data_IF_588422803024
#
_entry.id   IF_588422803024
#
_cell.length_a   1.000
_cell.length_b   1.000
_cell.length_c   1.000
_cell.angle_alpha   90.00
_cell.angle_beta   90.00
_cell.angle_gamma   90.00
#
_symmetry.space_group_name_H-M   'P 1'
#
loop_
_entity.id
_entity.type
_entity.pdbx_description
1 polymer ?
#
# COMPACT_ATOMS: atom_id res chain seq x y z
N UNK A 1 -4.20 -4.05 -6.06
CA UNK A 1 -3.59 -4.19 -5.18
C UNK A 1 -4.09 -4.27 -3.61
N UNK A 2 -5.23 -3.32 -3.79
CA UNK A 2 -6.61 -3.73 -2.43
C UNK A 2 -6.56 -5.82 -2.52
N UNK A 3 -6.80 -6.40 -3.24
CA UNK A 3 -6.68 -7.93 -3.41
C UNK A 3 -5.73 -8.87 -2.34
N UNK A 4 -4.68 -7.92 -2.59
CA UNK A 4 -3.42 -9.04 -2.29
C UNK A 4 -2.55 -8.11 -0.90
N UNK A 5 -3.28 -7.00 -0.05
CA UNK A 5 -3.67 -6.37 1.12
C UNK A 5 -4.50 -7.11 1.58
N UNK A 6 -5.48 -7.54 1.55
CA UNK A 6 -6.82 -8.58 1.91
C UNK A 6 -5.71 -9.82 2.21
N UNK A 7 -5.34 -10.28 0.92
CA UNK A 7 -4.58 -11.86 0.89
C UNK A 7 -3.63 -11.75 2.29
N UNK A 8 -2.47 -11.03 2.50
CA UNK A 8 -2.05 -10.18 3.48
C UNK A 8 -2.87 -10.71 4.76
N UNK A 9 -4.03 -10.02 5.08
CA UNK A 9 -4.49 -10.10 6.05
C UNK A 9 -5.20 -11.17 7.00
N UNK A 10 -5.50 -11.97 5.60
CA UNK A 10 -6.26 -13.17 5.76
C UNK A 10 -5.20 -14.42 6.30
N UNK A 11 -3.84 -13.84 6.17
CA UNK A 11 -2.90 -14.65 6.69
C UNK A 11 -2.72 -14.87 8.65
N UNK A 12 -3.40 -13.84 8.96
CA UNK A 12 -2.93 -13.36 9.95
C UNK A 12 -4.19 -13.38 10.94
N UNK A 13 -5.42 -14.35 10.06
CA UNK A 13 -6.68 -15.08 10.90
C UNK A 13 -5.97 -15.74 12.00
N UNK A 14 -6.61 -15.90 13.03
CA UNK A 14 -6.68 -16.37 14.28
C UNK A 14 -6.73 -17.82 14.36
N UNK A 15 -6.89 -18.95 15.41
CA UNK A 15 -7.67 -20.12 15.21
C UNK A 15 -9.29 -19.52 15.48
N UNK A 16 -10.01 -20.48 15.05
CA UNK A 16 -11.75 -20.09 15.00
C UNK A 16 -11.86 -19.95 16.73
N UNK A 17 -11.71 -20.29 17.16
CA UNK A 17 -11.71 -20.08 19.08
C UNK A 17 -11.48 -18.60 19.49
N UNK A 18 -10.27 -18.17 19.10
CA UNK A 18 -9.70 -17.04 19.22
C UNK A 18 -10.52 -16.21 18.48
N UNK A 19 -11.05 -15.88 17.29
CA UNK A 19 -11.69 -15.14 16.89
C UNK A 19 -13.07 -15.47 17.62
N UNK A 20 -14.13 -16.35 17.90
CA UNK A 20 -14.79 -16.25 18.52
C UNK A 20 -14.61 -15.17 19.78
N UNK A 21 -13.51 -15.48 20.35
CA UNK A 21 -13.71 -14.48 22.36
C UNK A 21 -13.39 -12.98 21.42
N UNK A 22 -12.48 -12.76 20.26
CA UNK A 22 -12.51 -11.31 19.71
C UNK A 22 -13.95 -10.71 19.63
N UNK A 23 -14.67 -11.64 18.69
CA UNK A 23 -16.41 -11.39 18.52
C UNK A 23 -17.25 -11.11 19.39
N UNK A 24 -17.52 -11.82 20.82
CA UNK A 24 -17.40 -11.47 21.78
C UNK A 24 -18.37 -10.14 22.00
N UNK A 25 -17.24 -9.42 22.31
CA UNK A 25 -17.47 -7.73 22.41
C UNK A 25 -18.90 -7.33 21.56
N UNK A 26 -18.58 -7.43 20.13
CA UNK A 26 -20.09 -7.27 19.39
C UNK A 26 -20.91 -8.39 19.50
N UNK A 27 -21.21 -9.38 19.98
CA UNK A 27 -22.28 -10.53 19.85
C UNK A 27 -23.14 -9.72 20.37
N UNK A 28 -23.42 -9.39 21.44
CA UNK A 28 -24.61 -8.60 21.82
C UNK A 28 -25.14 -7.40 21.61
N UNK A 29 -24.48 -7.33 20.56
CA UNK A 29 -25.58 -6.25 19.48
C UNK A 29 -26.65 -7.08 18.47
N UNK A 30 -28.04 -7.11 18.98
CA UNK A 30 -29.22 -7.57 18.06
C UNK A 30 -29.17 -6.66 17.04
N UNK A 31 -28.69 -7.34 15.72
CA UNK A 31 -29.02 -7.05 14.45
C UNK A 31 -28.29 -6.16 13.65
N UNK A 32 -28.04 -6.42 12.50
CA UNK A 32 -27.24 -5.34 11.49
C UNK A 32 -27.25 -4.08 11.60
N UNK A 33 -28.30 -3.27 12.06
CA UNK A 33 -28.53 -1.75 12.30
C UNK A 33 -27.59 -1.21 13.77
N UNK A 34 -27.82 -1.93 14.56
CA UNK A 34 -27.08 -2.08 16.09
C UNK A 34 -25.17 -1.93 15.73
N UNK A 35 -25.19 -3.20 15.03
CA UNK A 35 -23.61 -3.37 14.37
C UNK A 35 -23.17 -1.84 13.90
N UNK A 36 -23.37 -1.61 12.95
CA UNK A 36 -23.34 -0.85 12.22
C UNK A 36 -23.86 0.53 12.91
N UNK A 37 -23.95 1.12 13.98
CA UNK A 37 -24.59 2.20 14.83
C UNK A 37 -22.93 2.11 15.85
N UNK A 38 -22.81 1.07 16.24
CA UNK A 38 -22.23 1.10 17.50
C UNK A 38 -20.47 1.55 16.38
N UNK A 39 -20.21 1.02 14.96
CA UNK A 39 -19.05 0.92 14.22
C UNK A 39 -18.52 2.32 13.89
N UNK A 40 -19.70 2.39 13.61
CA UNK A 40 -19.65 4.18 12.88
C UNK A 40 -19.80 5.04 14.27
N UNK A 41 -19.68 5.02 15.89
CA UNK A 41 -19.62 5.46 16.75
C UNK A 41 -18.10 5.45 16.82
N UNK A 42 -17.48 4.94 16.66
CA UNK A 42 -16.06 5.09 16.71
C UNK A 42 -15.18 4.96 15.40
N UNK A 43 -16.25 5.88 14.30
CA UNK A 43 -15.20 5.86 13.18
C UNK A 43 -14.93 4.89 12.30
N UNK A 44 -15.58 3.82 12.76
CA UNK A 44 -15.21 2.93 11.44
C UNK A 44 -16.20 2.81 10.31
N UNK A 45 -15.78 2.31 8.57
CA UNK A 45 -16.36 2.13 8.04
C UNK A 45 -17.62 1.20 7.92
N UNK A 46 -18.47 0.42 7.28
CA UNK A 46 -19.42 -0.64 6.91
C UNK A 46 -18.56 -1.81 7.88
N UNK A 47 -19.04 -2.31 8.79
CA UNK A 47 -18.20 -3.66 9.04
C UNK A 47 -18.22 -4.65 8.19
N UNK A 48 -19.17 -4.36 6.97
CA UNK A 48 -19.22 -5.40 5.61
C UNK A 48 -18.70 -5.07 4.58
N UNK A 49 -18.43 -3.41 4.40
CA UNK A 49 -17.33 -3.31 3.34
C UNK A 49 -16.48 -4.09 2.50
N UNK A 50 -15.60 -4.46 3.44
CA UNK A 50 -14.80 -5.76 2.43
C UNK A 50 -15.22 -7.06 2.25
N UNK A 51 -16.39 -7.22 2.69
CA UNK A 51 -16.90 -9.16 2.52
C UNK A 51 -15.37 -9.21 3.35
N UNK A 52 -15.10 -9.72 4.34
CA UNK A 52 -14.15 -10.15 4.46
C UNK A 52 -13.43 -10.45 5.80
N UNK A 53 -13.69 -11.27 6.36
CA UNK A 53 -13.53 -12.01 7.48
C UNK A 53 -12.57 -11.49 8.81
N UNK A 54 -11.29 -11.04 8.08
CA UNK A 54 -10.32 -10.37 8.87
C UNK A 54 -10.69 -9.01 9.10
N UNK A 55 -11.73 -8.38 8.27
CA UNK A 55 -11.81 -7.20 9.03
C UNK A 55 -13.04 -7.09 10.11
N UNK A 56 -13.64 -8.30 9.96
CA UNK A 56 -15.22 -8.81 10.69
C UNK A 56 -14.42 -8.56 12.46
N UNK A 57 -13.13 -9.17 12.34
CA UNK A 57 -12.49 -9.87 13.53
C UNK A 57 -11.54 -8.40 14.03
N UNK A 58 -11.01 -7.53 13.01
CA UNK A 58 -10.39 -6.62 13.42
C UNK A 58 -11.03 -5.23 13.92
N UNK A 59 -12.61 -4.73 13.78
CA UNK A 59 -13.28 -4.14 14.22
C UNK A 59 -13.34 -3.92 16.01
N UNK A 60 -13.92 -5.17 15.96
CA UNK A 60 -13.86 -4.92 17.60
C UNK A 60 -12.49 -4.74 18.32
N UNK A 61 -11.47 -5.65 17.61
CA UNK A 61 -10.62 -4.81 18.50
C UNK A 61 -9.87 -3.67 18.21
N UNK A 62 -10.14 -2.64 16.83
CA UNK A 62 -10.23 -1.34 16.98
C UNK A 62 -10.99 -0.68 17.88
N UNK A 63 -12.32 -0.94 18.23
CA UNK A 63 -12.80 -0.62 19.49
C UNK A 63 -12.38 -0.57 20.84
N UNK A 64 -11.99 -1.60 20.59
CA UNK A 64 -10.72 -1.87 22.31
C UNK A 64 -9.92 -1.30 21.97
N UNK A 65 -8.91 -0.92 21.47
CA UNK A 65 -7.73 0.12 21.12
C UNK A 65 -8.53 1.35 21.76
N UNK A 66 -9.41 1.52 21.29
CA UNK A 66 -10.30 3.09 21.75
C UNK A 66 -10.64 2.80 23.05
N UNK A 67 -11.02 2.04 23.46
CA UNK A 67 -11.65 2.02 25.03
C UNK A 67 -10.58 1.63 26.10
N UNK A 68 -9.03 1.31 25.85
CA UNK A 68 -7.91 0.75 26.36
C UNK A 68 -8.16 -0.51 27.06
N UNK A 69 -9.41 -1.41 26.39
CA UNK A 69 -9.70 -2.91 26.66
C UNK A 69 -9.03 -3.96 25.94
N UNK A 70 -7.47 -3.21 25.17
CA UNK A 70 -7.27 -4.78 24.85
C UNK A 70 -6.05 -5.61 25.55
N UNK A 71 -6.73 -6.79 26.08
CA UNK A 71 -6.60 -7.88 27.26
C UNK A 71 -5.36 -8.83 26.93
N UNK A 72 -5.20 -8.83 25.61
CA UNK A 72 -4.03 -10.02 25.70
C UNK A 72 -2.67 -9.56 24.35
N UNK A 73 -1.65 -10.11 24.58
CA UNK A 73 -0.40 -9.08 23.48
C UNK A 73 -0.76 -9.85 21.84
N UNK A 74 -1.49 -11.34 22.00
CA UNK A 74 -1.85 -11.80 21.06
C UNK A 74 -3.59 -10.50 20.10
N UNK A 75 -3.89 -9.97 20.99
CA UNK A 75 -4.71 -8.95 20.10
C UNK A 75 -4.08 -7.62 19.96
N UNK A 76 -3.04 -7.15 20.93
CA UNK A 76 -2.48 -6.56 20.57
C UNK A 76 -1.50 -6.40 19.06
N UNK A 77 -0.90 -7.24 19.21
CA UNK A 77 -0.32 -7.78 17.74
C UNK A 77 -1.70 -7.98 16.78
N UNK A 78 -2.06 -8.65 16.55
CA UNK A 78 -3.03 -8.92 15.54
C UNK A 78 -3.88 -7.10 15.21
N UNK A 79 -4.69 -6.60 16.15
CA UNK A 79 -4.83 -5.20 15.86
C UNK A 79 -3.64 -4.12 15.58
N UNK A 80 -2.46 -4.59 15.91
CA UNK A 80 -1.41 -3.28 15.78
C UNK A 80 -0.94 -3.60 13.52
N UNK A 81 -1.02 -4.92 13.26
CA UNK A 81 -0.89 -5.06 12.05
C UNK A 81 -2.13 -5.53 11.24
N UNK A 82 -3.33 -5.66 11.35
CA UNK A 82 -4.22 -5.34 11.00
C UNK A 82 -4.71 -4.05 10.40
N UNK A 83 -4.69 -2.69 11.40
CA UNK A 83 -4.69 -1.75 11.42
C UNK A 83 -3.76 -0.87 10.59
N UNK A 84 -2.27 -1.12 10.32
CA UNK A 84 -1.47 -1.01 9.27
C UNK A 84 -2.11 -1.78 7.99
N UNK A 85 -3.07 -2.70 7.83
CA UNK A 85 -3.23 -3.28 6.70
C UNK A 85 -4.21 -2.27 5.97
N UNK A 86 -5.52 -2.31 6.53
CA UNK A 86 -6.45 -1.48 6.78
C UNK A 86 -5.98 -0.18 6.11
N UNK A 87 -5.29 0.47 6.90
CA UNK A 87 -4.57 1.91 6.31
C UNK A 87 -4.23 1.62 5.29
N UNK A 88 -3.75 0.94 4.94
CA UNK A 88 -3.31 0.83 3.83
C UNK A 88 -3.64 0.56 2.49
N UNK A 89 -5.14 -0.41 2.89
CA UNK A 89 -6.15 -0.39 1.66
C UNK A 89 -6.77 0.81 1.65
N UNK A 90 -7.08 1.43 2.66
CA UNK A 90 -7.85 2.89 3.18
C UNK A 90 -7.09 3.91 1.77
N UNK A 91 -5.72 4.03 2.05
CA UNK A 91 -4.79 4.78 1.65
C UNK A 91 -4.89 4.44 -0.03
N UNK A 92 -4.77 2.82 -0.84
CA UNK A 92 -4.71 2.61 -2.10
C UNK A 92 -5.94 2.92 -2.89
N UNK A 93 -7.07 2.69 -2.42
CA UNK A 93 -8.81 2.96 -2.33
C UNK A 93 -8.78 4.33 -2.18
N UNK A 94 -8.36 5.41 -2.27
CA UNK A 94 -9.07 6.65 -2.23
C UNK A 94 -9.08 6.97 -2.86
N UNK A 95 -10.18 7.49 -3.81
CA UNK A 95 -10.95 7.86 -5.13
C UNK A 95 -10.95 9.43 -5.05
N UNK A 96 -10.26 10.34 -4.44
CA UNK A 96 -10.25 12.01 -4.08
C UNK A 96 -8.68 12.50 -5.26
N UNK A 97 -7.89 11.38 -5.10
CA UNK A 97 -6.49 11.49 -5.99
C UNK A 97 -6.17 10.45 -6.28
N UNK A 98 -5.12 10.10 -7.77
CA UNK A 98 -4.38 9.24 -7.61
C UNK A 98 -3.49 8.67 -6.96
N UNK A 99 -3.33 7.23 -7.04
CA UNK A 99 -2.80 6.16 -5.78
C UNK A 99 -1.66 5.35 -5.99
N UNK A 100 -1.72 4.82 -7.44
CA UNK A 100 -0.81 3.97 -8.25
C UNK A 100 0.88 4.32 -7.63
N UNK A 101 1.31 5.82 -7.26
CA UNK A 101 2.44 6.03 -6.74
C UNK A 101 2.65 5.61 -5.21
N UNK A 102 1.58 5.30 -4.46
CA UNK A 102 1.68 4.90 -3.27
C UNK A 102 1.70 3.33 -3.20
N UNK A 103 1.56 2.60 -3.93
CA UNK A 103 1.18 1.22 -3.75
C UNK A 103 2.01 0.71 -3.69
N UNK A 104 3.39 0.70 -3.58
CA UNK A 104 4.72 0.07 -3.58
C UNK A 104 4.97 0.32 -2.31
N UNK A 105 4.61 1.79 -2.02
CA UNK A 105 4.70 2.35 -0.31
C UNK A 105 4.41 1.16 0.41
N UNK A 106 3.06 1.18 0.21
CA UNK A 106 2.09 0.64 1.26
C UNK A 106 2.32 -0.57 1.18
N UNK A 107 2.84 -1.99 0.22
CA UNK A 107 4.01 -2.93 0.61
C UNK A 107 4.99 -2.86 1.59
N UNK A 108 5.83 -1.99 1.57
CA UNK A 108 6.62 -2.01 2.28
C UNK A 108 6.44 -1.18 3.63
N UNK A 109 5.27 -0.67 4.16
CA UNK A 109 4.88 -0.42 5.33
C UNK A 109 4.48 -1.62 6.22
N UNK A 110 3.79 -2.29 5.63
CA UNK A 110 2.97 -3.18 5.20
C UNK A 110 3.81 -4.74 5.90
N UNK A 111 5.37 -5.23 4.96
CA UNK A 111 6.00 -5.74 5.34
C UNK A 111 6.93 -5.31 6.83
N UNK A 112 7.70 -4.17 6.60
CA UNK A 112 8.21 -3.79 7.79
C UNK A 112 7.47 -3.68 9.09
N UNK A 113 6.70 -3.65 9.44
CA UNK A 113 5.65 -4.07 10.34
C UNK A 113 5.35 -5.39 10.52
N UNK A 114 5.21 -6.22 9.83
CA UNK A 114 5.55 -7.73 9.58
C UNK A 114 6.84 -8.44 10.42
N UNK A 115 7.89 -7.77 9.44
CA UNK A 115 9.26 -8.05 10.14
C UNK A 115 9.78 -7.84 11.48
N UNK A 116 9.14 -6.47 11.53
CA UNK A 116 9.23 -5.56 13.25
C UNK A 116 8.39 -6.67 14.13
N UNK A 117 7.46 -7.13 13.90
CA UNK A 117 6.62 -7.92 15.13
C UNK A 117 7.72 -9.61 15.15
N UNK A 118 7.74 -10.38 14.07
CA UNK A 118 8.66 -11.31 13.65
C UNK A 118 9.83 -11.54 14.70
N UNK A 119 10.46 -10.11 14.40
CA UNK A 119 11.66 -10.06 15.31
C UNK A 119 11.66 -10.02 16.67
N UNK A 120 10.58 -9.23 17.01
CA UNK A 120 9.67 -8.94 18.44
C UNK A 120 9.51 -10.89 18.80
N UNK A 121 8.68 -11.83 18.05
CA UNK A 121 8.16 -13.06 18.66
C UNK A 121 9.55 -13.74 18.84
N UNK A 122 10.74 -13.76 17.19
CA UNK A 122 11.88 -14.58 17.87
C UNK A 122 12.77 -14.35 18.82
N UNK A 123 12.69 -12.95 19.93
CA UNK A 123 13.81 -12.67 20.15
C UNK A 123 14.10 -13.06 21.92
N UNK A 124 12.62 -14.29 22.21
CA UNK A 124 12.82 -14.84 23.34
C UNK A 124 12.87 -13.93 24.81
N UNK A 125 11.73 -13.47 24.94
CA UNK A 125 11.26 -12.75 26.49
C UNK A 125 9.87 -12.29 26.19
N UNK A 126 9.13 -12.41 24.99
CA UNK A 126 7.73 -11.69 24.38
C UNK A 126 6.94 -13.13 25.59
N UNK A 127 5.78 -12.10 25.68
CA UNK A 127 4.57 -12.50 26.37
C UNK A 127 4.16 -13.80 25.25
N UNK A 128 3.77 -14.97 25.78
CA UNK A 128 3.14 -16.18 24.86
C UNK A 128 1.68 -15.66 24.09
N UNK A 129 1.99 -15.43 22.87
CA UNK A 129 0.85 -14.87 21.98
C UNK A 129 0.35 -16.42 21.85
N UNK A 130 -0.81 -16.73 22.26
CA UNK A 130 -1.61 -17.72 22.02
C UNK A 130 -2.56 -17.30 21.17
N UNK A 131 -3.62 -18.42 20.66
CA UNK A 131 -4.74 -18.06 19.73
C UNK A 131 -4.08 -18.80 18.35
N UNK A 132 -3.52 -19.44 18.15
CA UNK A 132 -3.24 -19.35 16.63
C UNK A 132 -3.39 -20.74 16.48
N UNK A 133 -4.06 -21.56 17.33
CA UNK A 133 -4.09 -22.60 17.75
C UNK A 133 -2.91 -23.85 17.43
N UNK A 134 -2.54 -24.76 16.87
CA UNK A 134 -1.18 -25.28 16.37
C UNK A 134 0.09 -24.71 15.91
N UNK A 135 -0.07 -23.94 15.31
CA UNK A 135 0.26 -23.26 14.77
C UNK A 135 1.39 -21.60 15.51
N UNK A 136 2.81 -21.82 15.33
CA UNK A 136 3.50 -20.97 16.19
C UNK A 136 2.88 -19.25 15.40
N UNK A 137 3.01 -18.15 16.32
CA UNK A 137 2.91 -16.84 15.94
C UNK A 137 3.94 -16.48 15.17
N UNK A 138 5.22 -16.88 15.18
CA UNK A 138 6.71 -17.10 14.56
C UNK A 138 5.82 -17.52 12.95
N UNK A 139 5.57 -18.38 13.00
CA UNK A 139 5.27 -19.13 11.75
C UNK A 139 4.16 -18.67 10.56
N UNK A 140 2.90 -18.22 11.72
CA UNK A 140 1.82 -17.47 10.86
C UNK A 140 2.69 -15.73 10.58
N UNK A 141 3.07 -14.78 11.24
CA UNK A 141 3.99 -13.73 10.64
C UNK A 141 4.83 -14.53 9.86
N UNK A 142 5.57 -15.43 9.60
CA UNK A 142 7.02 -15.90 8.28
C UNK A 142 5.72 -15.71 7.16
N UNK A 143 4.81 -16.85 7.04
CA UNK A 143 3.76 -17.16 5.92
C UNK A 143 2.86 -15.31 5.77
N UNK A 144 2.71 -14.69 6.04
CA UNK A 144 2.35 -13.16 5.67
C UNK A 144 3.14 -12.34 5.59
N UNK A 145 4.38 -12.81 6.27
CA UNK A 145 5.93 -11.69 5.33
C UNK A 145 6.17 -12.48 3.91
N UNK A 146 6.35 -13.63 3.76
CA UNK A 146 6.56 -14.49 2.57
C UNK A 146 5.60 -14.22 1.64
N UNK A 147 4.23 -13.65 1.93
CA UNK A 147 2.92 -13.05 1.37
C UNK A 147 3.36 -11.81 0.62
N UNK A 148 3.73 -10.67 1.54
CA UNK A 148 4.02 -9.69 0.77
C UNK A 148 5.50 -9.30 0.09
N UNK A 149 6.32 -10.41 0.42
CA UNK A 149 7.78 -10.18 -0.20
C UNK A 149 6.85 -10.77 -1.90
N UNK A 150 6.52 -11.92 -1.78
CA UNK A 150 6.17 -12.68 -2.85
C UNK A 150 5.44 -11.39 -3.88
N UNK A 151 4.25 -10.36 -3.21
CA UNK A 151 3.59 -9.42 -3.57
C UNK A 151 4.15 -8.08 -4.45
N UNK A 152 5.10 -8.33 -3.68
CA UNK A 152 6.07 -6.86 -4.22
C UNK A 152 7.21 -7.53 -5.15
N UNK A 153 8.05 -8.54 -5.72
CA UNK A 153 8.51 -9.57 -6.11
C UNK A 153 7.68 -9.12 -7.71
N UNK A 154 6.55 -9.75 -7.65
CA UNK A 154 5.64 -9.99 -8.65
C UNK A 154 5.03 -8.43 -9.31
N UNK A 155 5.03 -7.77 -9.01
CA UNK A 155 4.56 -6.41 -8.78
C UNK A 155 5.20 -5.17 -8.80
N UNK A 156 6.46 -5.92 -8.87
CA UNK A 156 7.60 -4.12 -8.46
C UNK A 156 7.37 -3.32 -9.52
N UNK A 157 7.45 -3.74 -10.64
CA UNK A 157 7.88 -2.81 -12.18
C UNK A 157 6.47 -2.22 -12.50
N UNK A 158 5.49 -2.93 -11.60
CA UNK A 158 4.02 -2.16 -12.06
C UNK A 158 3.68 -0.82 -10.93
N UNK A 159 4.46 -0.76 -9.44
CA UNK A 159 4.34 0.04 -8.78
C UNK A 159 5.74 1.13 -8.81
N UNK A 160 6.59 0.27 -9.13
CA UNK A 160 7.42 1.43 -9.31
C UNK A 160 7.56 2.79 -10.20
N UNK A 161 6.98 2.51 -11.16
CA UNK A 161 7.10 3.10 -12.46
C UNK A 161 5.93 4.79 -11.92
N UNK A 162 4.89 4.50 -11.37
CA UNK A 162 4.07 5.22 -11.08
C UNK A 162 4.86 5.80 -9.79
N UNK A 163 5.36 5.35 -8.88
CA UNK A 163 6.09 5.60 -7.40
C UNK A 163 7.70 6.50 -7.99
N UNK A 164 8.10 6.06 -9.42
CA UNK A 164 9.40 7.31 -9.91
C UNK A 164 9.09 8.26 -10.41
N UNK A 165 8.01 8.52 -11.01
CA UNK A 165 7.10 9.28 -11.47
C UNK A 165 6.35 10.36 -10.50
N UNK A 166 6.43 9.91 -9.49
CA UNK A 166 6.26 10.95 -8.31
C UNK A 166 7.79 12.02 -7.80
N UNK A 167 7.86 12.74 -8.15
CA UNK A 167 8.56 13.88 -8.30
C UNK A 167 9.04 13.87 -6.17
N UNK A 168 8.28 13.46 -5.60
CA UNK A 168 8.81 13.45 -3.95
C UNK A 168 9.65 11.96 -3.83
N UNK A 169 9.69 11.31 -4.48
CA UNK A 169 10.25 9.82 -4.15
C UNK A 169 11.72 9.73 -5.37
N UNK A 170 11.80 10.15 -6.56
CA UNK A 170 11.92 9.00 -7.37
C UNK A 170 12.69 7.64 -7.46
N UNK A 171 13.98 7.85 -8.62
CA UNK A 171 14.91 6.31 -8.31
C UNK A 171 15.92 5.81 -7.12
N UNK A 172 15.61 7.48 -6.21
CA UNK A 172 16.57 6.62 -4.65
C UNK A 172 15.80 5.96 -4.12
N UNK A 173 14.34 6.75 -3.37
CA UNK A 173 13.67 5.89 -2.69
C UNK A 173 13.25 4.65 -2.84
N UNK A 174 12.89 4.13 -4.22
CA UNK A 174 13.09 2.99 -4.28
C UNK A 174 13.77 1.69 -3.76
N UNK A 175 15.17 2.39 -4.33
CA UNK A 175 16.27 1.77 -4.26
C UNK A 175 17.08 1.12 -3.04
N UNK A 176 16.02 2.45 -2.00
CA UNK A 176 16.88 2.17 -0.40
C UNK A 176 15.85 1.17 0.30
N UNK A 177 14.37 1.13 -0.28
CA UNK A 177 13.08 0.16 0.13
C UNK A 177 13.78 -0.84 -0.51
N UNK A 178 14.11 -1.15 -1.34
CA UNK A 178 14.76 -2.86 -2.01
C UNK A 178 15.78 -3.25 -1.51
N UNK A 179 16.43 -2.25 -0.91
CA UNK A 179 17.90 -2.67 -0.58
C UNK A 179 17.72 -3.19 1.07
N UNK A 180 16.77 -2.01 2.13
CA UNK A 180 16.36 -2.53 2.82
C UNK A 180 15.45 -4.06 3.76
N UNK A 181 14.47 -4.14 2.46
CA UNK A 181 13.50 -5.45 2.11
C UNK A 181 14.31 -6.56 1.76
N UNK A 182 15.11 -7.11 0.82
CA UNK A 182 16.04 -8.23 0.15
C UNK A 182 17.59 -7.72 0.27
N UNK A 183 18.07 -7.03 0.21
CA UNK A 183 20.02 -6.25 0.78
C UNK A 183 19.77 -5.78 -0.71
N UNK A 184 21.34 -5.66 -0.83
CA UNK A 184 21.65 -4.72 -1.67
C UNK A 184 22.11 -5.47 -3.08
N UNK A 185 22.17 -6.91 -3.84
CA UNK A 185 22.52 -7.07 -4.58
C UNK A 185 20.72 -7.29 -5.69
N UNK A 186 20.08 -7.26 -4.96
CA UNK A 186 18.49 -7.31 -5.28
C UNK A 186 17.88 -6.39 -5.73
N UNK A 187 18.56 -5.38 -4.73
CA UNK A 187 18.16 -3.87 -5.02
C UNK A 187 19.03 -3.84 -5.85
N UNK A 188 20.34 -3.96 -6.28
CA UNK A 188 20.59 -3.17 -8.01
C UNK A 188 19.94 -4.03 -9.20
N UNK A 189 19.69 -5.52 -8.83
CA UNK A 189 18.48 -5.87 -9.85
C UNK A 189 17.51 -5.35 -10.29
N UNK A 190 16.95 -4.80 -8.99
CA UNK A 190 15.20 -4.48 -9.13
C UNK A 190 15.48 -2.72 -9.63
N UNK A 191 16.11 -2.08 -9.19
CA UNK A 191 16.42 -0.41 -9.50
C UNK A 191 17.34 -1.01 -11.43
N UNK A 192 17.59 -1.57 -11.50
CA UNK A 192 18.24 -1.57 -12.87
C UNK A 192 16.93 -1.89 -13.96
N UNK A 193 16.09 -3.01 -13.30
CA UNK A 193 14.83 -3.18 -13.65
C UNK A 193 13.97 -1.68 -14.38
N UNK A 194 13.60 -1.56 -13.28
CA UNK A 194 12.85 -0.43 -13.60
C UNK A 194 13.27 0.92 -13.85
N UNK A 195 14.58 1.42 -14.27
CA UNK A 195 15.35 2.27 -14.78
C UNK A 195 15.52 1.94 -16.21
N UNK A 196 15.88 0.82 -16.60
CA UNK A 196 15.29 0.21 -18.22
C UNK A 196 13.95 -0.05 -18.47
N UNK A 197 12.90 -0.38 -17.44
CA UNK A 197 10.95 0.08 -17.81
C UNK A 197 11.01 1.52 -18.37
N UNK A 198 11.25 2.11 -17.68
CA UNK A 198 11.33 3.78 -17.56
C UNK A 198 11.62 4.33 -19.14
N UNK A 199 12.90 3.62 -19.28
CA UNK A 199 13.41 4.38 -20.50
C UNK A 199 12.48 3.92 -21.71
N UNK A 200 12.56 2.47 -21.45
CA UNK A 200 11.29 1.73 -23.04
C UNK A 200 10.21 2.74 -22.78
N UNK A 201 9.29 2.50 -21.72
CA UNK A 201 7.97 3.17 -21.69
C UNK A 201 8.18 5.10 -22.33
N UNK A 202 9.37 5.42 -22.09
CA UNK A 202 9.49 6.86 -22.48
C UNK A 202 9.96 6.75 -24.13
N UNK A 203 10.54 5.71 -24.44
CA UNK A 203 10.70 5.73 -25.86
C UNK A 203 9.27 5.38 -26.61
N UNK A 204 8.33 5.14 -25.99
CA UNK A 204 7.33 5.56 -26.49
C UNK A 204 6.13 6.75 -26.94
N UNK A 205 6.78 7.64 -25.85
CA UNK A 205 5.68 8.71 -26.18
C UNK A 205 6.76 9.57 -26.58
N UNK A 206 7.55 9.65 -27.41
CA UNK A 206 8.68 10.34 -28.45
C UNK A 206 8.11 9.52 -29.90
N UNK A 207 7.39 11.06 -30.91
CA UNK A 207 7.74 10.86 -31.68
C UNK A 207 8.23 10.18 -32.76
N UNK A 208 8.66 9.78 -33.96
CA UNK A 208 9.84 9.19 -34.67
C UNK A 208 11.03 10.45 -34.68
N UNK A 209 11.58 10.67 -33.87
CA UNK A 209 13.11 11.64 -34.12
C UNK A 209 14.31 11.00 -34.58
N UNK A 210 14.85 11.60 -35.18
CA UNK A 210 15.96 10.86 -35.87
C UNK A 210 17.32 10.91 -34.91
N UNK A 211 17.02 10.92 -33.40
CA UNK A 211 18.11 11.31 -32.53
C UNK A 211 17.61 10.51 -31.23
N UNK A 212 17.22 9.28 -30.86
CA UNK A 212 17.40 9.09 -29.23
C UNK A 212 17.86 9.30 -28.43
N UNK A 213 19.57 9.54 -28.52
CA UNK A 213 20.23 10.16 -27.38
C UNK A 213 19.85 11.38 -26.49
N UNK A 214 19.51 12.56 -27.82
CA UNK A 214 19.07 13.47 -26.95
C UNK A 214 17.74 13.87 -26.19
N UNK A 215 16.54 12.92 -27.10
CA UNK A 215 15.36 12.40 -26.45
C UNK A 215 15.13 12.03 -24.90
N UNK A 216 16.20 11.16 -24.21
CA UNK A 216 16.32 10.21 -23.11
C UNK A 216 17.04 11.18 -22.38
N UNK A 217 17.48 12.61 -22.24
CA UNK A 217 18.10 13.17 -21.36
C UNK A 217 16.92 14.08 -20.44
N UNK A 218 15.65 14.09 -21.43
CA UNK A 218 14.34 14.87 -20.11
C UNK A 218 14.71 14.00 -19.42
N UNK A 219 14.62 12.42 -19.11
CA UNK A 219 14.28 11.61 -18.18
C UNK A 219 15.41 11.56 -17.27
N UNK A 220 16.21 11.16 -17.89
CA UNK A 220 17.98 10.94 -16.68
C UNK A 220 17.87 12.72 -16.68
N UNK A 221 17.54 13.33 -16.62
CA UNK A 221 17.60 14.88 -15.75
C UNK A 221 16.29 15.21 -14.79
N UNK A 222 15.05 14.16 -15.50
CA UNK A 222 14.36 14.06 -14.15
C UNK A 222 14.62 12.96 -12.90
N UNK A 223 15.28 11.98 -13.43
CA UNK A 223 15.78 11.05 -12.67
C UNK A 223 17.08 11.32 -11.05
N UNK A 224 17.77 12.11 -12.11
CA UNK A 224 18.68 12.94 -11.17
C UNK A 224 18.67 14.02 -10.72
N UNK A 225 17.24 14.83 -10.66
CA UNK A 225 17.06 16.24 -9.77
C UNK A 225 16.80 16.00 -8.33
N UNK A 226 16.81 16.49 -7.55
CA UNK A 226 16.36 16.39 -6.76
C UNK A 226 14.67 16.28 -6.53
N UNK A 227 14.62 15.42 -5.21
CA UNK A 227 13.28 15.46 -4.92
C UNK A 227 12.68 16.79 -4.30
N UNK A 228 11.42 16.68 -4.98
CA UNK A 228 10.31 17.77 -3.97
C UNK A 228 9.49 17.67 -3.40
N UNK A 229 10.21 18.66 -2.65
CA UNK A 229 9.88 19.21 -1.20
C UNK A 229 8.64 19.81 -0.13
N UNK A 230 7.96 20.18 -1.42
CA UNK A 230 7.19 21.22 -1.11
C UNK A 230 5.67 20.65 -1.68
N UNK A 231 5.13 19.72 -2.23
CA UNK A 231 4.03 18.46 -2.74
C UNK A 231 2.97 18.54 -1.56
N UNK A 232 2.23 18.76 -1.44
CA UNK A 232 0.65 18.12 -0.51
C UNK A 232 0.37 16.65 -1.02
N UNK A 233 -0.25 16.05 -0.20
CA UNK A 233 -0.99 14.49 -0.92
C UNK A 233 -1.85 14.92 -1.09
N UNK A 234 -2.01 14.47 -2.42
CA UNK A 234 -3.03 14.68 -3.60
C UNK A 234 -2.93 15.87 -4.75
N UNK A 235 -1.71 16.82 -4.63
CA UNK A 235 -1.71 17.96 -5.36
C UNK A 235 -0.57 17.24 -6.39
N UNK A 236 -0.07 16.55 -6.17
CA UNK A 236 0.77 15.98 -7.22
C UNK A 236 0.62 16.10 -8.67
N UNK A 237 -0.96 16.40 -9.00
CA UNK A 237 -1.16 16.60 -10.26
C UNK A 237 -0.86 18.01 -10.94
N UNK A 238 -1.40 18.40 -10.07
CA UNK A 238 -1.08 20.18 -10.23
C UNK A 238 0.48 20.24 -10.46
N UNK A 239 1.18 19.69 -9.54
CA UNK A 239 2.72 20.32 -9.71
C UNK A 239 2.92 19.66 -11.31
N UNK A 240 2.70 18.57 -11.87
CA UNK A 240 3.02 18.01 -12.50
C UNK A 240 2.16 18.96 -13.78
N UNK A 241 1.30 19.45 -13.77
CA UNK A 241 0.58 20.56 -14.88
C UNK A 241 1.43 21.65 -14.41
N UNK A 242 2.05 22.23 -13.40
CA UNK A 242 1.99 24.07 -13.12
C UNK A 242 3.73 23.92 -13.26
N UNK A 243 4.57 22.83 -12.92
CA UNK A 243 6.07 22.56 -13.16
C UNK A 243 6.12 21.62 -14.06
N UNK A 244 6.24 20.56 -13.77
CA UNK A 244 6.30 18.95 -14.33
C UNK A 244 6.00 19.22 -16.26
N UNK A 245 4.79 19.83 -16.32
CA UNK A 245 4.89 19.89 -17.98
C UNK A 245 5.74 20.95 -18.66
N UNK A 246 6.16 21.73 -17.75
CA UNK A 246 7.31 23.14 -18.37
C UNK A 246 8.61 22.49 -18.39
N UNK A 247 8.96 21.67 -17.45
CA UNK A 247 10.05 21.54 -17.45
C UNK A 247 11.13 19.92 -18.10
N UNK A 248 9.75 18.87 -18.03
CA UNK A 248 9.67 17.57 -18.48
C UNK A 248 8.65 17.04 -18.98
N UNK A 249 8.40 17.63 -20.57
CA UNK A 249 6.77 17.69 -21.15
C UNK A 249 6.74 16.09 -21.22
N UNK A 250 7.49 15.21 -22.01
CA UNK A 250 7.28 13.57 -22.43
C UNK A 250 6.91 12.69 -20.54
N UNK A 251 7.90 13.17 -20.10
CA UNK A 251 8.04 12.60 -18.38
C UNK A 251 6.93 13.10 -17.76
N UNK A 252 6.32 14.23 -18.26
CA UNK A 252 4.55 14.34 -17.59
C UNK A 252 3.98 13.62 -18.24
N UNK A 253 3.69 13.31 -19.54
CA UNK A 253 2.71 12.30 -20.26
C UNK A 253 2.92 11.03 -19.86
N UNK A 254 4.00 10.70 -19.62
CA UNK A 254 4.35 9.10 -18.76
C UNK A 254 3.46 9.28 -17.30
N UNK A 255 4.00 9.97 -16.42
CA UNK A 255 3.37 10.28 -14.91
C UNK A 255 1.71 10.47 -14.90
N UNK A 256 1.60 11.04 -16.08
CA UNK A 256 -0.32 10.83 -16.13
C UNK A 256 -0.79 9.70 -16.48
N UNK A 257 0.13 8.74 -17.34
CA UNK A 257 -0.55 7.81 -17.79
C UNK A 257 -0.32 6.38 -16.61
N UNK A 258 0.64 6.62 -16.06
CA UNK A 258 1.06 5.87 -14.96
C UNK A 258 0.04 6.10 -13.81
N UNK A 259 -0.21 7.26 -13.26
CA UNK A 259 -0.99 7.58 -12.23
C UNK A 259 -2.30 7.24 -12.59
N UNK A 260 -2.50 6.87 -13.18
CA UNK A 260 -4.06 6.78 -13.77
C UNK A 260 -4.64 5.41 -13.53
N UNK A 261 -3.38 4.84 -13.16
CA UNK A 261 -3.84 3.27 -13.07
C UNK A 261 -4.75 2.83 -11.81
N UNK A 262 -5.57 2.19 -12.51
CA UNK A 262 -6.83 1.26 -11.07
C UNK A 262 -5.42 0.68 -10.21
N UNK A 263 -6.05 0.99 -9.00
CA UNK A 263 -5.17 0.39 -7.78
C UNK A 263 -6.40 -0.39 -7.03
N UNK A 264 -7.73 -0.02 -6.40
CA UNK A 264 -8.61 -0.76 -5.52
C UNK A 264 -9.69 -1.29 -6.90
N UNK A 265 -10.05 -2.24 -6.82
CA UNK A 265 -11.27 -3.37 -7.28
C UNK A 265 -12.50 -3.12 -7.22
N UNK A 266 -12.49 -2.14 -5.98
CA UNK A 266 -13.73 -1.70 -5.76
C UNK A 266 -14.46 -0.65 -6.37
N UNK A 267 -13.24 0.20 -7.05
CA UNK A 267 -13.66 1.47 -7.34
C UNK A 267 -14.48 1.20 -8.47
N UNK A 268 -15.63 2.29 -8.28
CA UNK A 268 -17.50 2.48 -9.12
C UNK A 268 -16.60 2.85 -10.36
N UNK A 269 -17.16 3.00 -11.65
CA UNK A 269 -17.14 2.88 -12.97
C UNK A 269 -17.42 4.81 -12.32
N UNK A 270 -17.91 5.34 -11.71
CA UNK A 270 -18.09 6.52 -11.69
C UNK A 270 -17.12 7.28 -10.64
N UNK A 271 -16.33 6.94 -9.74
CA UNK A 271 -15.11 6.89 -9.02
C UNK A 271 -13.97 6.79 -9.91
N UNK A 272 -13.61 5.89 -11.14
CA UNK A 272 -12.75 5.36 -12.05
C UNK A 272 -13.27 6.62 -13.13
N UNK A 273 -13.73 7.13 -13.72
CA UNK A 273 -14.57 8.06 -14.09
C UNK A 273 -14.36 9.82 -13.64
N UNK A 274 -14.20 9.76 -12.15
CA UNK A 274 -14.12 11.27 -11.35
C UNK A 274 -12.48 10.84 -11.39
N UNK A 275 -11.64 9.94 -11.36
CA UNK A 275 -10.25 10.16 -11.14
C UNK A 275 -9.51 10.60 -12.67
N UNK A 276 -10.25 9.78 -13.53
CA UNK A 276 -9.72 10.28 -14.89
C UNK A 276 -10.47 11.66 -15.61
N UNK A 277 -11.71 11.76 -14.84
CA UNK A 277 -11.54 12.98 -15.15
C UNK A 277 -10.97 14.56 -14.79
N UNK A 278 -10.16 14.11 -13.03
CA UNK A 278 -9.38 14.97 -12.63
C UNK A 278 -7.80 14.87 -13.35
N UNK A 279 -7.44 13.69 -14.13
CA UNK A 279 -6.65 13.07 -14.39
C UNK A 279 -6.46 14.64 -15.90
N UNK A 280 -7.77 14.62 -16.65
CA UNK A 280 -8.12 15.23 -17.91
C UNK A 280 -8.09 16.42 -17.76
N UNK A 281 -8.48 17.22 -16.59
CA UNK A 281 -8.27 18.47 -16.12
C UNK A 281 -7.09 19.18 -15.88
N UNK A 282 -5.59 18.07 -15.77
CA UNK A 282 -4.71 18.89 -15.37
C UNK A 282 -3.80 18.72 -16.64
N UNK A 283 -4.49 18.32 -18.00
CA UNK A 283 -3.38 18.24 -19.50
C UNK A 283 -4.05 18.90 -20.40
#
# INVERSE_FOLDING_TARGET
MDHVLHSIARCLLPHPDFQKQILCRVNHLNGTFQVRREFARHGLEDPWEYDEHWYWCYCPLEIADHDGDIETGSQELLHSLWKVIHRAIQTVSNSSHPTADLCLEQLFKVRYALKSQLSKATAAHAGECSGFGEKNVADVLKEALDTVDKAIQDSYLVWSIPHVLDPRYKLRSIKDNFEGAFGSEDAKCYTSGVTRKLKELYTNYIENGNDMVEELKELDYYLQDSPARQIKDGDILNWWKLHGSFQYPTVARMARDALAMPTCSKLTSDQIAHVRSMLRGYW
#
